data_IF_856889616155
#
_entry.id   IF_856889616155
#
_cell.length_a   1.000
_cell.length_b   1.000
_cell.length_c   1.000
_cell.angle_alpha   90.00
_cell.angle_beta   90.00
_cell.angle_gamma   90.00
#
_symmetry.space_group_name_H-M   'P 1'
#
loop_
_entity.id
_entity.type
_entity.pdbx_description
1 polymer ?
#
# COMPACT_ATOMS: atom_id res chain seq x y z
N UNK A 1 -7.98 40.00 -9.98
CA UNK A 1 -6.35 39.53 -9.88
C UNK A 1 -5.87 38.76 -9.42
N UNK A 2 -6.25 37.59 -10.08
CA UNK A 2 -5.78 36.12 -9.63
C UNK A 2 -4.28 35.85 -10.11
N UNK A 3 -3.38 35.96 -9.63
CA UNK A 3 -1.62 36.11 -10.17
C UNK A 3 -1.51 34.69 -10.88
N UNK A 4 -1.23 34.81 -11.65
CA UNK A 4 -0.18 34.48 -13.15
C UNK A 4 1.38 33.67 -12.09
N UNK A 5 1.03 33.36 -11.31
CA UNK A 5 2.54 32.48 -10.60
C UNK A 5 2.24 31.39 -10.27
N UNK A 6 1.56 30.36 -10.68
CA UNK A 6 1.54 29.23 -10.50
C UNK A 6 2.29 27.98 -11.58
N UNK A 7 2.67 28.83 -12.38
CA UNK A 7 3.23 27.87 -13.86
C UNK A 7 4.83 27.90 -13.47
N UNK A 8 5.11 27.39 -12.47
CA UNK A 8 6.56 27.08 -11.74
C UNK A 8 6.07 25.64 -11.52
N UNK A 9 7.50 25.14 -11.58
CA UNK A 9 7.87 24.14 -11.48
C UNK A 9 6.85 22.62 -11.12
N UNK A 10 6.38 22.99 -10.08
CA UNK A 10 5.48 21.99 -9.36
C UNK A 10 4.12 21.58 -9.78
N UNK A 11 4.09 22.18 -11.46
CA UNK A 11 2.74 21.88 -11.91
C UNK A 11 3.12 20.40 -12.52
N UNK A 12 4.32 20.36 -13.02
CA UNK A 12 4.95 18.96 -14.10
C UNK A 12 5.34 17.80 -13.39
N UNK A 13 5.10 17.99 -11.84
CA UNK A 13 5.62 16.76 -11.20
C UNK A 13 4.85 15.64 -10.64
N UNK A 14 3.70 16.36 -10.36
CA UNK A 14 2.53 15.48 -9.72
C UNK A 14 1.64 15.24 -10.59
N UNK A 15 0.95 14.00 -10.68
CA UNK A 15 0.04 13.21 -11.07
C UNK A 15 -0.60 13.98 -10.71
N UNK A 16 -2.35 14.12 -11.58
CA UNK A 16 -3.29 15.07 -11.21
C UNK A 16 -4.59 14.07 -11.28
N UNK A 17 -5.45 13.80 -10.49
CA UNK A 17 -6.66 13.49 -11.13
C UNK A 17 -7.98 14.96 -11.32
N UNK A 18 -8.56 14.71 -12.50
CA UNK A 18 -9.43 15.52 -13.00
C UNK A 18 -10.82 14.81 -13.27
N UNK A 19 -11.68 14.74 -12.28
CA UNK A 19 -13.19 13.69 -12.59
C UNK A 19 -12.47 11.96 -12.48
N UNK A 20 -12.50 11.50 -13.94
CA UNK A 20 -12.36 10.16 -14.33
C UNK A 20 -10.85 10.21 -14.75
N UNK A 21 -9.76 11.07 -15.25
CA UNK A 21 -8.77 11.42 -15.61
C UNK A 21 -7.81 11.39 -14.64
N UNK A 22 -6.31 10.28 -15.03
CA UNK A 22 -5.33 10.93 -14.17
C UNK A 22 -4.76 11.74 -15.45
N UNK A 23 -3.99 12.86 -14.60
CA UNK A 23 -2.93 13.41 -15.97
C UNK A 23 -1.67 12.85 -15.20
N UNK A 24 -0.87 12.68 -15.62
CA UNK A 24 0.82 11.93 -16.00
C UNK A 24 1.56 12.63 -16.83
N UNK A 25 2.43 13.74 -15.88
CA UNK A 25 3.85 14.48 -16.42
C UNK A 25 4.81 13.55 -16.91
N UNK A 26 5.24 14.81 -17.82
CA UNK A 26 6.77 13.77 -18.50
C UNK A 26 7.46 13.31 -17.67
N UNK A 27 7.59 14.23 -16.04
CA UNK A 27 8.60 14.10 -15.14
C UNK A 27 7.61 14.37 -13.99
N UNK A 28 7.71 13.06 -13.27
CA UNK A 28 6.90 12.73 -12.19
C UNK A 28 7.56 12.38 -10.80
N UNK A 29 7.36 12.85 -9.98
CA UNK A 29 7.78 12.51 -8.39
C UNK A 29 6.62 11.26 -7.96
N UNK A 30 7.82 10.34 -7.59
CA UNK A 30 6.79 8.94 -6.89
C UNK A 30 7.37 8.99 -5.21
N UNK A 31 6.89 9.22 -4.26
CA UNK A 31 6.86 8.69 -3.04
C UNK A 31 7.72 6.69 -2.69
N UNK A 32 8.03 7.04 -2.15
CA UNK A 32 8.59 5.50 -2.16
C UNK A 32 9.25 5.71 -0.44
N UNK A 33 8.57 4.30 0.04
CA UNK A 33 9.37 3.95 1.27
C UNK A 33 10.35 2.48 0.97
N UNK A 34 11.74 2.84 1.24
CA UNK A 34 12.41 2.04 0.99
C UNK A 34 12.26 0.34 1.63
N UNK A 35 12.00 0.93 3.09
CA UNK A 35 11.58 -0.29 3.57
C UNK A 35 12.49 -1.46 4.56
N UNK A 36 11.80 -2.19 5.52
CA UNK A 36 13.01 -2.90 5.96
C UNK A 36 13.72 -4.15 5.92
N UNK A 37 14.84 -4.80 6.10
CA UNK A 37 15.37 -6.03 6.06
C UNK A 37 15.34 -6.04 4.69
N UNK A 38 15.93 -6.86 4.00
CA UNK A 38 15.53 -6.70 2.47
C UNK A 38 15.40 -5.42 1.51
N UNK A 39 14.48 -4.31 2.01
CA UNK A 39 14.37 -3.68 1.24
C UNK A 39 15.22 -2.38 0.86
N UNK A 40 16.37 -2.62 1.73
CA UNK A 40 17.96 -2.07 1.69
C UNK A 40 18.19 -2.79 0.44
N UNK A 41 18.30 -3.44 -0.58
CA UNK A 41 18.50 -4.51 -1.03
C UNK A 41 17.75 -4.32 -2.64
N UNK A 42 16.64 -4.49 -2.30
CA UNK A 42 15.59 -4.48 -3.32
C UNK A 42 15.15 -3.36 -4.14
N UNK A 43 14.51 -2.27 -3.53
CA UNK A 43 14.26 -0.87 -3.55
C UNK A 43 15.32 -0.33 -4.42
N UNK A 44 16.60 0.23 -4.37
CA UNK A 44 17.32 0.04 -5.44
C UNK A 44 17.46 -0.32 -6.33
N UNK A 45 17.16 -1.82 -6.92
CA UNK A 45 17.24 -2.24 -7.96
C UNK A 45 16.06 -1.97 -8.38
N UNK A 46 14.98 -2.35 -7.99
CA UNK A 46 13.63 -2.14 -8.37
C UNK A 46 13.95 -0.84 -9.35
N UNK A 47 14.53 0.57 -8.59
CA UNK A 47 14.27 1.71 -9.07
C UNK A 47 15.32 1.83 -10.05
N UNK A 48 16.84 1.31 -10.55
CA UNK A 48 17.35 0.89 -11.61
C UNK A 48 16.64 0.44 -12.42
N UNK A 49 15.66 -0.65 -12.35
CA UNK A 49 14.90 -1.27 -13.14
C UNK A 49 13.70 -0.48 -13.77
N UNK A 50 13.03 0.25 -12.86
CA UNK A 50 11.95 1.07 -13.49
C UNK A 50 12.55 1.97 -14.44
N UNK A 51 13.05 2.93 -13.79
CA UNK A 51 14.34 3.89 -14.40
C UNK A 51 15.01 3.73 -16.31
N UNK A 52 15.42 2.39 -16.02
CA UNK A 52 15.86 2.14 -17.52
C UNK A 52 14.64 1.15 -18.55
N UNK A 53 13.54 0.81 -18.13
CA UNK A 53 12.17 0.66 -18.69
C UNK A 53 11.80 1.96 -18.97
N UNK A 54 11.59 3.00 -18.28
CA UNK A 54 11.06 4.61 -18.81
C UNK A 54 11.65 4.96 -19.65
N UNK A 55 13.08 4.90 -19.35
CA UNK A 55 13.96 5.66 -20.50
C UNK A 55 14.10 4.88 -21.60
N UNK A 56 14.13 4.10 -22.22
CA UNK A 56 13.67 2.65 -23.27
C UNK A 56 12.63 3.52 -23.85
N UNK A 57 11.46 3.00 -23.15
CA UNK A 57 9.99 3.24 -23.68
C UNK A 57 9.53 4.68 -24.21
N UNK A 58 10.37 5.18 -23.05
CA UNK A 58 10.02 6.93 -23.81
C UNK A 58 11.20 7.71 -24.45
N UNK A 59 12.16 6.78 -24.76
CA UNK A 59 13.49 7.46 -25.58
C UNK A 59 13.94 8.74 -24.80
N UNK A 60 13.64 8.63 -23.31
CA UNK A 60 14.37 9.57 -22.65
C UNK A 60 13.86 10.82 -22.30
N UNK A 61 12.31 11.24 -23.02
CA UNK A 61 11.30 12.39 -22.83
C UNK A 61 10.50 11.65 -21.15
N UNK A 62 10.63 10.89 -20.38
CA UNK A 62 9.83 10.76 -19.52
C UNK A 62 11.16 10.54 -17.78
N UNK A 63 10.52 10.64 -17.34
CA UNK A 63 11.50 10.66 -16.19
C UNK A 63 10.87 10.30 -14.46
N UNK A 64 11.15 9.64 -13.24
CA UNK A 64 11.14 9.68 -12.05
C UNK A 64 11.67 10.20 -11.84
N UNK A 65 11.29 11.49 -10.68
CA UNK A 65 12.10 11.35 -9.42
C UNK A 65 11.57 10.90 -8.06
N UNK A 66 12.34 10.15 -7.98
CA UNK A 66 12.53 9.25 -6.30
C UNK A 66 12.44 10.40 -5.24
N UNK A 67 10.92 10.10 -4.48
CA UNK A 67 10.94 10.90 -2.84
C UNK A 67 10.86 10.13 -1.92
N UNK A 68 11.98 9.86 -1.22
CA UNK A 68 11.82 8.99 0.10
C UNK A 68 11.01 9.83 1.07
N UNK A 69 10.14 8.59 1.64
CA UNK A 69 9.30 8.87 2.94
C UNK A 69 9.87 7.95 3.72
N UNK A 70 9.54 8.15 5.21
CA UNK A 70 9.68 7.10 5.89
C UNK A 70 8.74 6.54 6.45
N UNK A 71 9.25 5.13 6.91
CA UNK A 71 8.30 4.25 7.55
C UNK A 71 9.30 2.96 8.08
N UNK A 72 8.18 2.29 9.14
CA UNK A 72 9.34 0.78 9.62
C UNK A 72 10.42 1.27 10.45
N UNK A 73 10.91 0.86 10.90
CA UNK A 73 12.63 0.54 11.73
C UNK A 73 13.02 1.59 11.62
N UNK A 74 13.69 2.02 10.21
CA UNK A 74 14.08 3.18 10.01
C UNK A 74 13.45 4.53 10.24
N UNK A 75 11.94 4.89 10.31
CA UNK A 75 11.19 5.71 10.38
C UNK A 75 10.76 5.92 12.44
N UNK A 76 11.16 4.66 13.03
CA UNK A 76 11.37 5.03 14.39
C UNK A 76 12.48 4.98 14.83
N UNK A 77 13.60 4.81 14.20
CA UNK A 77 15.36 5.11 14.84
C UNK A 77 15.04 6.36 14.73
N UNK A 78 14.40 6.98 13.50
CA UNK A 78 14.90 8.73 13.43
C UNK A 78 13.47 9.76 13.75
N UNK A 79 12.43 9.32 13.94
CA UNK A 79 11.50 10.01 14.60
C UNK A 79 10.74 9.53 15.66
N UNK A 80 11.03 8.11 16.14
CA UNK A 80 10.04 7.83 17.18
C UNK A 80 8.32 7.36 16.60
N UNK A 81 8.81 7.65 15.46
CA UNK A 81 7.47 7.38 15.03
C UNK A 81 7.42 5.71 13.91
N UNK A 82 6.78 5.08 13.93
CA UNK A 82 6.92 4.03 13.27
C UNK A 82 6.46 4.11 11.65
N UNK A 83 5.25 5.05 11.81
CA UNK A 83 4.62 5.28 10.30
C UNK A 83 4.23 6.96 11.06
N UNK A 84 5.44 7.83 10.40
CA UNK A 84 4.97 9.87 10.60
C UNK A 84 3.65 9.92 9.38
N UNK A 85 3.53 10.98 10.14
CA UNK A 85 2.62 11.43 9.00
C UNK A 85 2.67 12.06 7.80
N UNK A 86 3.93 12.78 7.67
CA UNK A 86 4.57 13.01 6.85
C UNK A 86 4.24 12.25 5.68
N UNK A 87 4.78 10.92 6.14
CA UNK A 87 4.85 9.77 5.01
C UNK A 87 3.08 9.72 4.32
N UNK A 88 2.15 9.44 5.67
CA UNK A 88 0.56 9.14 4.66
C UNK A 88 0.33 10.65 4.33
N UNK A 89 0.49 12.22 4.48
CA UNK A 89 0.48 13.09 3.43
C UNK A 89 1.19 12.72 2.33
N UNK A 90 2.82 13.22 2.07
CA UNK A 90 2.39 12.55 0.76
C UNK A 90 2.26 11.27 -0.05
N UNK A 91 1.84 10.02 0.61
CA UNK A 91 0.93 9.67 -0.28
C UNK A 91 -0.63 9.55 -0.49
N UNK A 92 -1.53 10.62 0.13
CA UNK A 92 -1.98 11.33 -0.21
C UNK A 92 -2.15 12.29 -1.75
N UNK A 93 -0.82 12.78 -1.20
CA UNK A 93 -0.51 14.50 -2.57
C UNK A 93 -0.19 13.69 -3.28
N UNK A 94 0.71 12.77 -4.16
CA UNK A 94 1.29 12.51 -5.17
C UNK A 94 0.42 11.16 -5.87
N UNK A 95 -0.59 10.79 -5.67
CA UNK A 95 -1.51 9.44 -5.60
C UNK A 95 -0.94 8.34 -5.74
N UNK A 96 0.12 8.13 -6.58
CA UNK A 96 0.83 6.99 -6.23
C UNK A 96 2.27 6.45 -5.76
N UNK A 97 2.49 5.49 -4.86
CA UNK A 97 3.54 5.69 -3.72
C UNK A 97 3.91 3.87 -4.37
N UNK A 98 5.43 3.83 -3.79
CA UNK A 98 5.69 2.54 -3.86
C UNK A 98 6.08 2.19 -2.46
N UNK A 99 5.81 1.03 -2.17
CA UNK A 99 6.34 0.44 -0.86
C UNK A 99 6.97 -1.00 -0.90
N UNK A 100 8.36 -0.44 -0.09
CA UNK A 100 9.49 -1.98 0.67
C UNK A 100 8.36 -2.28 1.12
N UNK A 101 8.81 -3.98 1.52
CA UNK A 101 8.43 -4.86 2.85
C UNK A 101 8.80 -3.89 4.16
N UNK A 102 8.00 -3.91 5.26
CA UNK A 102 7.72 -3.47 6.60
C UNK A 102 7.68 -4.29 7.69
N UNK A 103 8.45 -4.50 8.43
CA UNK A 103 8.22 -5.60 9.59
C UNK A 103 7.39 -5.13 10.50
N UNK A 104 6.63 -5.83 10.44
CA UNK A 104 5.43 -5.60 12.13
C UNK A 104 6.74 -5.93 13.59
N UNK A 105 6.18 -4.72 14.25
CA UNK A 105 6.71 -5.01 15.82
C UNK A 105 5.97 -6.36 16.10
N UNK A 106 6.56 -6.65 17.05
CA UNK A 106 5.94 -8.31 17.50
C UNK A 106 6.12 -7.61 19.16
N UNK A 107 4.93 -7.78 19.33
CA UNK A 107 4.31 -7.43 20.97
C UNK A 107 4.23 -6.42 21.81
N UNK A 108 3.93 -5.42 21.25
CA UNK A 108 3.47 -4.33 21.27
C UNK A 108 2.09 -3.69 21.14
N UNK A 109 1.10 -4.54 20.85
CA UNK A 109 0.07 -4.13 20.43
C UNK A 109 -0.87 -3.61 19.51
N UNK A 110 1.10 -3.02 18.65
CA UNK A 110 0.51 -2.44 17.27
C UNK A 110 0.45 -3.06 15.89
N UNK A 111 -0.54 -2.45 14.91
CA UNK A 111 -1.50 -3.06 14.20
C UNK A 111 -0.20 -3.23 13.27
N UNK A 112 -0.22 -4.54 12.34
CA UNK A 112 0.58 -4.40 11.22
C UNK A 112 0.48 -2.70 10.11
N UNK A 113 1.93 -2.50 9.94
CA UNK A 113 2.28 -1.37 9.15
C UNK A 113 1.42 -0.86 7.66
N UNK A 114 1.28 -2.25 7.22
CA UNK A 114 0.55 -2.50 6.19
C UNK A 114 -0.68 -2.46 6.20
N UNK A 115 -2.18 -3.05 7.08
CA UNK A 115 -3.02 -2.85 7.23
C UNK A 115 -3.36 -1.51 7.79
N UNK A 116 -2.55 -0.42 8.45
CA UNK A 116 -2.40 0.87 8.89
C UNK A 116 -2.50 1.74 7.65
N UNK A 117 -1.79 1.65 6.76
CA UNK A 117 -1.41 2.30 5.34
C UNK A 117 -2.80 1.87 4.63
N UNK A 118 -3.26 0.66 4.46
CA UNK A 118 -4.26 0.28 3.81
C UNK A 118 -5.70 0.93 4.26
N UNK A 119 -5.79 0.83 5.47
CA UNK A 119 -7.47 1.66 5.89
C UNK A 119 -7.06 3.23 6.08
N UNK A 120 -5.59 3.45 6.37
CA UNK A 120 -5.72 5.33 6.36
C UNK A 120 -5.90 5.71 5.13
N UNK A 121 -5.76 5.24 4.31
CA UNK A 121 -5.58 5.41 2.44
C UNK A 121 -6.68 5.51 1.84
N UNK A 122 -7.64 4.61 2.56
CA UNK A 122 -9.00 3.74 2.19
C UNK A 122 -8.49 3.25 0.98
N UNK A 123 -7.88 2.43 0.62
CA UNK A 123 -7.52 1.64 -0.51
C UNK A 123 -8.32 0.38 -0.84
N UNK A 124 -9.28 0.67 -1.75
CA UNK A 124 -10.43 0.30 -2.49
C UNK A 124 -10.19 -1.75 -2.32
N UNK A 125 -8.75 -1.88 -3.27
CA UNK A 125 -8.50 -3.32 -3.55
C UNK A 125 -6.96 -3.57 -3.43
N UNK A 126 -6.70 -4.56 -3.01
CA UNK A 126 -5.69 -5.66 -3.35
C UNK A 126 -5.13 -6.17 -4.22
N UNK A 127 -4.52 -5.59 -5.43
CA UNK A 127 -5.22 -6.08 -6.75
C UNK A 127 -3.58 -7.14 -7.38
N UNK A 128 -3.67 -8.13 -7.43
CA UNK A 128 -2.95 -9.06 -7.60
C UNK A 128 -2.87 -9.94 -9.24
N UNK A 129 -2.00 -9.12 -10.11
CA UNK A 129 -2.06 -10.14 -11.24
C UNK A 129 -1.08 -10.86 -11.11
N UNK A 130 -1.42 -12.41 -11.64
CA UNK A 130 -0.41 -12.90 -11.66
C UNK A 130 -0.62 -14.24 -12.98
N UNK A 131 0.83 -14.01 -13.52
CA UNK A 131 0.82 -14.44 -14.89
C UNK A 131 2.20 -15.19 -15.01
N UNK A 132 2.28 -16.21 -15.90
CA UNK A 132 3.87 -16.84 -15.99
C UNK A 132 4.55 -15.92 -16.82
N UNK A 133 6.23 -15.89 -16.85
CA UNK A 133 6.74 -15.08 -18.03
C UNK A 133 8.24 -16.52 -18.51
N UNK A 134 7.69 -16.32 -19.99
CA UNK A 134 9.00 -17.28 -20.24
C UNK A 134 10.37 -17.13 -19.90
N UNK A 135 10.82 -18.75 -19.42
CA UNK A 135 12.19 -18.72 -18.77
C UNK A 135 12.29 -18.40 -17.16
N UNK A 136 10.93 -18.34 -16.77
CA UNK A 136 11.10 -18.64 -15.27
C UNK A 136 10.46 -20.04 -15.04
N UNK A 137 11.42 -20.36 -14.13
CA UNK A 137 10.83 -21.95 -13.47
C UNK A 137 9.89 -21.69 -12.78
N UNK A 138 9.06 -22.87 -13.19
CA UNK A 138 7.44 -22.91 -12.27
C UNK A 138 7.02 -24.67 -11.55
N UNK A 139 6.95 -24.64 -10.37
CA UNK A 139 6.13 -25.57 -10.28
C UNK A 139 5.54 -25.68 -10.81
N UNK A 140 4.22 -25.39 -11.12
CA UNK A 140 3.13 -25.83 -12.35
C UNK A 140 3.14 -26.21 -13.75
N UNK A 141 2.86 -27.88 -13.79
CA UNK A 141 2.68 -28.36 -15.48
C UNK A 141 2.52 -27.31 -16.37
N UNK A 142 1.70 -26.56 -16.54
CA UNK A 142 1.72 -25.85 -17.76
C UNK A 142 1.50 -24.41 -17.28
N UNK A 143 2.35 -23.74 -17.17
CA UNK A 143 2.56 -22.46 -16.63
C UNK A 143 2.03 -20.67 -17.08
N UNK A 144 2.30 -21.45 -18.23
CA UNK A 144 1.52 -20.51 -19.74
C UNK A 144 0.08 -20.49 -19.82
N UNK A 145 -0.50 -21.40 -18.97
CA UNK A 145 -2.17 -21.26 -18.76
C UNK A 145 -2.54 -20.37 -17.74
N UNK A 146 -1.11 -19.73 -16.80
CA UNK A 146 -1.70 -19.34 -15.63
C UNK A 146 -1.37 -17.53 -16.09
N UNK A 147 -2.87 -16.72 -15.97
CA UNK A 147 -3.08 -15.66 -15.82
C UNK A 147 -4.49 -15.03 -15.50
N UNK A 148 -4.03 -14.23 -14.48
CA UNK A 148 -5.38 -14.40 -13.35
C UNK A 148 -4.90 -12.92 -13.05
N UNK A 149 -6.97 -12.37 -12.13
CA UNK A 149 -6.02 -11.41 -11.36
C UNK A 149 -6.92 -11.62 -9.99
N UNK A 150 -6.38 -11.40 -9.05
CA UNK A 150 -6.79 -11.76 -7.52
C UNK A 150 -7.06 -10.45 -7.14
N UNK A 151 -8.54 -10.11 -6.51
CA UNK A 151 -9.17 -9.14 -5.64
C UNK A 151 -9.03 -9.80 -4.58
N UNK A 152 -8.09 -9.31 -3.68
CA UNK A 152 -8.06 -9.41 -2.77
C UNK A 152 -9.04 -7.89 -1.57
N UNK A 153 -9.45 -8.29 -0.58
CA UNK A 153 -10.12 -7.51 0.50
C UNK A 153 -9.25 -6.92 1.14
N UNK A 154 -9.21 -5.07 1.32
CA UNK A 154 -8.12 -4.74 2.54
C UNK A 154 -8.79 -4.42 3.78
N UNK A 155 -10.09 -3.43 3.60
CA UNK A 155 -10.32 -2.73 4.88
C UNK A 155 -11.59 -3.40 5.30
N UNK A 156 -12.74 -4.55 5.19
CA UNK A 156 -13.45 -5.40 5.74
C UNK A 156 -13.47 -6.49 6.11
N UNK A 157 -14.10 -7.60 6.24
CA UNK A 157 -14.24 -8.33 6.75
C UNK A 157 -13.24 -8.63 8.28
N UNK A 158 -12.55 -9.95 8.52
CA UNK A 158 -11.24 -9.79 9.09
C UNK A 158 -10.40 -8.88 9.51
N UNK A 159 -9.92 -8.50 8.28
CA UNK A 159 -9.43 -6.78 8.22
C UNK A 159 -9.62 -5.62 8.66
N UNK A 160 -10.89 -5.71 9.00
CA UNK A 160 -11.60 -4.82 9.67
C UNK A 160 -11.59 -3.96 11.19
N UNK A 161 -10.62 -5.53 11.92
CA UNK A 161 -10.53 -5.23 12.86
C UNK A 161 -11.43 -5.23 14.45
N UNK A 162 -12.70 -5.68 14.08
CA UNK A 162 -13.83 -5.54 15.08
C UNK A 162 -13.37 -6.98 15.69
N UNK A 163 -12.78 -6.99 16.65
CA UNK A 163 -12.93 -8.30 17.80
C UNK A 163 -12.48 -7.85 19.03
N UNK A 164 -13.18 -8.92 19.40
CA UNK A 164 -13.05 -8.53 21.31
C UNK A 164 -12.30 -10.10 21.93
N UNK A 165 -11.63 -9.81 22.92
CA UNK A 165 -11.09 -10.94 23.80
C UNK A 165 -12.12 -11.61 24.34
N UNK A 166 -11.88 -13.05 24.21
CA UNK A 166 -12.80 -13.83 24.69
C UNK A 166 -12.37 -13.72 26.23
N UNK A 167 -13.83 -13.98 26.97
CA UNK A 167 -14.33 -13.68 28.21
C UNK A 167 -14.47 -12.63 28.81
N UNK A 168 -14.50 -11.55 28.21
CA UNK A 168 -14.65 -10.33 28.19
C UNK A 168 -16.03 -10.00 28.24
N UNK A 169 -16.78 -9.12 29.27
CA UNK A 169 -18.43 -8.69 29.17
C UNK A 169 -18.62 -7.73 27.84
N UNK A 170 -17.98 -7.04 26.93
CA UNK A 170 -18.24 -7.38 25.38
C UNK A 170 -18.24 -8.36 24.39
N UNK A 171 -17.21 -9.02 25.04
CA UNK A 171 -17.27 -10.28 23.91
C UNK A 171 -18.76 -10.88 24.51
N UNK A 172 -19.28 -11.36 26.02
CA UNK A 172 -20.57 -12.13 26.13
C UNK A 172 -21.72 -11.00 25.50
N UNK A 173 -21.35 -9.94 25.51
CA UNK A 173 -22.51 -9.18 25.22
C UNK A 173 -22.80 -9.30 23.43
N UNK A 174 -21.76 -9.14 23.10
CA UNK A 174 -22.22 -9.70 21.24
C UNK A 174 -22.11 -10.58 21.42
N UNK A 175 -21.89 -11.56 21.83
CA UNK A 175 -22.33 -12.81 21.82
C UNK A 175 -24.11 -13.09 22.00
N UNK A 176 -24.54 -12.95 23.18
CA UNK A 176 -26.04 -13.05 23.55
C UNK A 176 -26.95 -11.69 22.58
N UNK A 177 -26.19 -10.97 21.95
CA UNK A 177 -26.75 -10.25 21.02
C UNK A 177 -26.95 -10.91 19.70
N UNK A 178 -26.11 -11.68 19.34
CA UNK A 178 -26.26 -12.01 18.20
C UNK A 178 -27.03 -13.49 18.18
N UNK A 179 -26.98 -14.05 19.80
CA UNK A 179 -27.48 -15.37 19.58
C UNK A 179 -29.12 -15.55 19.62
N UNK A 180 -29.63 -14.63 20.64
CA UNK A 180 -30.64 -14.18 21.18
C UNK A 180 -31.81 -13.29 20.81
N UNK A 181 -30.98 -11.85 19.86
CA UNK A 181 -31.89 -11.08 18.99
C UNK A 181 -31.65 -11.26 17.41
N UNK A 182 -30.61 -11.80 17.23
CA UNK A 182 -30.40 -11.59 15.90
C UNK A 182 -30.33 -13.42 15.61
N UNK A 183 -30.85 -14.32 16.51
CA UNK A 183 -31.29 -16.20 16.22
C UNK A 183 -30.18 -16.51 15.75
N UNK A 184 -28.64 -16.18 15.38
CA UNK A 184 -27.54 -16.82 15.00
C UNK A 184 -27.23 -18.43 15.52
N UNK A 185 -27.40 -19.02 14.86
CA UNK A 185 -27.28 -20.34 15.51
C UNK A 185 -25.82 -21.28 14.97
N UNK A 186 -25.29 -20.64 14.73
CA UNK A 186 -23.49 -21.34 13.73
C UNK A 186 -22.69 -21.33 14.73
N UNK A 187 -22.43 -20.24 16.48
CA UNK A 187 -21.54 -19.90 16.99
C UNK A 187 -20.85 -21.27 17.89
N UNK A 188 -20.31 -22.18 17.51
CA UNK A 188 -20.06 -23.18 18.48
C UNK A 188 -19.25 -23.10 19.54
N UNK A 189 -18.77 -21.91 19.62
CA UNK A 189 -17.55 -21.36 21.34
C UNK A 189 -18.35 -20.51 21.87
N UNK A 190 -18.79 -19.94 23.04
CA UNK A 190 -18.75 -18.97 23.03
C UNK A 190 -17.75 -17.82 23.88
#
# INVERSE_FOLDING_TARGET
EIGVRLVGSEMCIRDRKKGNHIFVPDHVTIPYIEGDGVGHEITPVSQKIVNAAIKQAYNGTRSIEWKEVLAGEKAFKQTGSWLPDETMEAFREYIVGIKGPLTTPIGGGIRSLNVALRQTLDLYVCLRPVRWFKGVVSPVKEPQKVNMYIFRENTEDIYAGIEWQQGTPEAQKLLKFLTEEMGVKKIRFP
#
